data_IF_528723945633
#
_entry.id   IF_528723945633
#
_cell.length_a   1.000
_cell.length_b   1.000
_cell.length_c   1.000
_cell.angle_alpha   90.00
_cell.angle_beta   90.00
_cell.angle_gamma   90.00
#
_symmetry.space_group_name_H-M   'P 1'
#
loop_
_entity.id
_entity.type
_entity.pdbx_description
1 polymer ?
#
# COMPACT_ATOMS: atom_id res chain seq x y z
N UNK A 1 22.65 -15.98 -19.44
CA UNK A 1 23.05 -16.06 -18.33
C UNK A 1 23.33 -14.45 -18.08
N UNK A 2 23.20 -13.61 -16.63
CA UNK A 2 22.73 -12.53 -16.49
C UNK A 2 24.17 -12.06 -15.55
N UNK A 3 25.07 -11.91 -15.73
CA UNK A 3 26.14 -11.56 -14.47
C UNK A 3 25.39 -10.03 -13.82
N UNK A 4 25.52 -10.04 -12.71
CA UNK A 4 25.25 -9.34 -11.61
C UNK A 4 26.12 -8.23 -11.15
N UNK A 5 27.28 -8.27 -11.67
CA UNK A 5 28.63 -7.99 -11.52
C UNK A 5 28.67 -7.22 -10.02
N UNK A 6 27.97 -8.34 -9.00
CA UNK A 6 28.35 -8.10 -7.68
C UNK A 6 27.55 -7.09 -7.32
N UNK A 7 26.27 -6.82 -8.20
CA UNK A 7 24.72 -5.88 -7.66
C UNK A 7 24.29 -6.74 -6.45
N UNK A 8 23.36 -6.05 -5.79
CA UNK A 8 22.44 -6.96 -5.45
C UNK A 8 21.64 -7.77 -6.04
N UNK A 9 21.18 -8.80 -5.85
CA UNK A 9 19.77 -9.92 -6.61
C UNK A 9 19.00 -10.10 -5.34
N UNK A 10 17.31 -9.50 -5.73
CA UNK A 10 16.62 -10.01 -4.57
C UNK A 10 15.36 -10.50 -5.23
N UNK A 11 14.37 -10.86 -4.11
CA UNK A 11 13.09 -10.86 -4.70
C UNK A 11 12.14 -9.42 -5.12
N UNK A 12 11.46 -9.47 -5.73
CA UNK A 12 10.72 -8.57 -6.15
C UNK A 12 10.02 -7.56 -5.13
N UNK A 13 9.90 -6.46 -5.75
CA UNK A 13 9.41 -5.42 -4.21
C UNK A 13 8.08 -5.76 -4.18
N UNK A 14 7.02 -5.55 -3.03
CA UNK A 14 5.74 -6.02 -3.42
C UNK A 14 4.88 -4.56 -2.58
N UNK A 15 3.84 -4.14 -3.24
CA UNK A 15 2.96 -3.02 -2.96
C UNK A 15 2.08 -3.42 -2.16
N UNK A 16 1.48 -3.57 -0.90
CA UNK A 16 0.51 -4.39 -0.69
C UNK A 16 -1.06 -3.52 -0.56
N UNK A 17 -0.61 -1.78 -0.51
CA UNK A 17 -1.77 -0.91 -0.43
C UNK A 17 -1.77 0.12 -1.74
N UNK A 18 -2.68 0.28 -2.62
CA UNK A 18 -2.57 1.21 -3.77
C UNK A 18 -3.92 1.21 -4.53
N UNK A 19 -4.27 2.35 -4.99
CA UNK A 19 -5.64 2.58 -5.35
C UNK A 19 -5.72 2.67 -6.98
N UNK A 20 -5.37 1.64 -7.92
CA UNK A 20 -5.23 1.45 -9.74
C UNK A 20 -6.78 2.47 -10.38
N UNK A 21 -7.49 1.74 -9.27
CA UNK A 21 -9.10 3.03 -9.97
C UNK A 21 -8.82 4.17 -10.39
N UNK A 22 -7.98 4.72 -9.38
CA UNK A 22 -7.93 6.45 -9.17
C UNK A 22 -6.48 6.70 -10.03
N UNK A 23 -5.50 6.12 -10.31
CA UNK A 23 -4.35 6.54 -10.61
C UNK A 23 -4.70 7.27 -11.97
N UNK A 24 -3.69 8.13 -11.76
CA UNK A 24 -3.29 9.13 -13.61
C UNK A 24 -4.39 10.11 -13.18
N UNK A 25 -5.60 10.25 -12.65
CA UNK A 25 -6.59 11.27 -12.76
C UNK A 25 -6.37 12.49 -12.60
N UNK A 26 -5.30 12.75 -11.41
CA UNK A 26 -4.67 14.40 -11.32
C UNK A 26 -5.00 15.21 -12.42
N UNK A 27 -4.46 14.29 -13.70
CA UNK A 27 -3.95 15.52 -14.67
C UNK A 27 -5.13 15.55 -15.62
N UNK A 28 -6.42 14.87 -15.00
CA UNK A 28 -7.75 15.17 -16.04
C UNK A 28 -8.94 16.14 -14.87
N UNK A 29 -8.51 16.36 -13.46
CA UNK A 29 -9.56 16.59 -12.94
C UNK A 29 -10.23 18.20 -12.97
N UNK A 30 -10.84 18.36 -13.38
CA UNK A 30 -11.52 19.95 -13.61
C UNK A 30 -11.36 20.52 -12.26
N UNK A 31 -11.72 20.54 -10.73
CA UNK A 31 -11.86 20.93 -9.76
C UNK A 31 -10.52 19.89 -9.36
N UNK A 32 -9.46 20.49 -8.67
CA UNK A 32 -8.24 20.18 -8.06
C UNK A 32 -8.48 20.29 -5.97
N UNK A 33 -8.10 19.40 -5.29
CA UNK A 33 -7.93 19.62 -4.06
C UNK A 33 -6.96 20.50 -3.17
N UNK A 34 -7.62 21.66 -2.99
CA UNK A 34 -6.74 22.68 -2.78
C UNK A 34 -6.89 22.70 -1.30
N UNK A 35 -7.62 22.49 -0.56
CA UNK A 35 -7.13 21.93 1.26
C UNK A 35 -6.27 21.31 1.41
N UNK A 36 -6.11 19.95 0.49
CA UNK A 36 -5.08 19.36 0.91
C UNK A 36 -5.62 18.31 2.10
N UNK A 37 -7.14 18.52 2.11
CA UNK A 37 -7.90 17.12 2.80
C UNK A 37 -8.54 15.82 2.32
N UNK A 38 -8.21 15.15 3.28
CA UNK A 38 -8.69 13.66 2.91
C UNK A 38 -10.45 13.47 2.41
N UNK A 39 -11.00 14.61 3.11
CA UNK A 39 -12.58 14.76 2.26
C UNK A 39 -12.71 15.33 1.51
N UNK A 40 -12.13 16.05 1.36
CA UNK A 40 -11.80 17.00 -0.19
C UNK A 40 -11.61 15.99 -1.21
N UNK A 41 -10.47 15.31 -0.75
CA UNK A 41 -10.47 14.58 -2.55
C UNK A 41 -11.17 13.27 -2.75
N UNK A 42 -12.05 12.86 -0.94
CA UNK A 42 -13.00 11.51 -1.42
C UNK A 42 -14.56 12.68 -2.48
N UNK A 43 -14.43 13.64 -2.01
CA UNK A 43 -15.90 14.55 -2.76
C UNK A 43 -15.24 14.29 -4.08
N UNK A 44 -14.27 14.91 -4.48
CA UNK A 44 -13.75 15.23 -5.74
C UNK A 44 -13.95 14.00 -6.31
N UNK A 45 -13.33 12.53 -6.11
CA UNK A 45 -13.46 11.65 -6.41
C UNK A 45 -14.76 11.00 -6.74
N UNK A 46 -15.94 11.36 -6.14
CA UNK A 46 -17.19 10.84 -6.13
C UNK A 46 -17.78 11.84 -7.44
N UNK A 47 -17.54 12.98 -7.17
CA UNK A 47 -18.11 13.87 -9.14
C UNK A 47 -17.22 13.03 -9.94
N UNK A 48 -15.95 13.02 -9.52
CA UNK A 48 -15.09 12.65 -10.61
C UNK A 48 -15.07 11.46 -11.47
N UNK A 49 -15.57 9.82 -10.84
CA UNK A 49 -15.90 8.95 -10.99
C UNK A 49 -16.91 8.60 -11.81
N UNK A 50 -17.89 9.24 -11.92
CA UNK A 50 -18.94 9.25 -13.10
C UNK A 50 -18.29 9.47 -14.36
N UNK A 51 -17.77 9.93 -14.61
CA UNK A 51 -17.15 10.09 -15.51
C UNK A 51 -15.99 8.77 -16.15
N UNK A 52 -15.57 8.06 -15.35
CA UNK A 52 -15.03 6.97 -15.47
C UNK A 52 -15.02 5.84 -16.73
N UNK A 53 -14.62 5.89 -17.53
CA UNK A 53 -14.74 4.39 -18.48
C UNK A 53 -14.05 3.26 -17.99
N UNK A 54 -14.28 1.85 -17.98
CA UNK A 54 -13.36 1.31 -18.09
C UNK A 54 -12.27 1.09 -19.06
N UNK A 55 -12.17 1.92 -20.23
CA UNK A 55 -10.88 1.68 -20.56
C UNK A 55 -10.04 2.57 -20.47
N UNK A 56 -10.48 3.60 -19.82
CA UNK A 56 -9.74 4.88 -19.33
C UNK A 56 -9.06 4.40 -18.29
N UNK A 57 -9.95 3.70 -17.01
CA UNK A 57 -9.72 2.93 -16.18
C UNK A 57 -8.01 1.87 -16.48
N UNK A 58 -8.84 1.00 -17.35
CA UNK A 58 -7.47 0.33 -17.36
C UNK A 58 -6.59 0.45 -18.13
N UNK A 59 -6.18 1.75 -18.92
CA UNK A 59 -5.29 2.45 -19.96
C UNK A 59 -4.34 2.83 -18.66
N UNK A 60 -5.14 3.93 -17.57
CA UNK A 60 -4.40 4.57 -16.70
C UNK A 60 -3.32 3.53 -15.84
N UNK A 61 -4.31 2.19 -15.28
CA UNK A 61 -3.75 1.58 -14.57
C UNK A 61 -2.71 0.36 -15.23
N UNK A 62 -2.67 0.32 -16.23
CA UNK A 62 -1.96 -0.54 -17.25
C UNK A 62 -0.47 0.48 -17.50
N UNK A 63 -0.59 1.52 -17.29
CA UNK A 63 0.61 2.58 -17.47
C UNK A 63 1.63 2.33 -16.38
N UNK A 64 0.45 2.56 -15.09
CA UNK A 64 0.96 2.55 -13.83
C UNK A 64 2.02 1.23 -13.41
N UNK A 65 1.26 -0.10 -13.73
CA UNK A 65 2.06 -1.52 -14.05
C UNK A 65 3.30 -1.53 -14.90
N UNK A 66 3.10 -0.16 -15.46
CA UNK A 66 4.47 -0.73 -16.44
C UNK A 66 5.67 0.19 -15.54
N UNK A 67 5.53 1.40 -14.68
CA UNK A 67 5.97 2.10 -14.07
C UNK A 67 6.36 0.96 -12.76
N UNK A 68 5.73 0.32 -12.43
CA UNK A 68 5.53 -0.79 -11.16
C UNK A 68 6.81 -1.45 -11.40
N UNK A 69 6.23 -2.34 -12.47
CA UNK A 69 7.16 -3.20 -13.10
C UNK A 69 9.32 -2.22 -13.62
N UNK A 70 9.11 -1.58 -13.72
CA UNK A 70 10.44 -0.25 -14.08
C UNK A 70 11.17 0.03 -12.76
N UNK A 71 10.00 -0.19 -11.69
CA UNK A 71 10.80 0.39 -10.63
C UNK A 71 10.87 -1.02 -9.88
N UNK A 72 10.82 -2.67 -10.21
CA UNK A 72 10.99 -3.58 -9.58
C UNK A 72 9.83 -4.46 -8.80
N UNK A 73 8.67 -3.69 -8.75
CA UNK A 73 7.39 -4.23 -8.09
C UNK A 73 6.66 -5.30 -9.16
N UNK A 74 6.60 -6.61 -8.66
CA UNK A 74 5.73 -7.34 -9.60
C UNK A 74 4.49 -7.92 -8.44
N UNK A 75 4.15 -7.70 -7.60
CA UNK A 75 3.38 -7.99 -6.08
C UNK A 75 2.40 -6.66 -6.05
N UNK A 76 1.33 -6.58 -6.13
CA UNK A 76 0.44 -5.80 -5.88
C UNK A 76 -0.58 -5.84 -5.83
N UNK A 77 -1.48 -5.08 -4.87
CA UNK A 77 -2.77 -5.34 -4.32
C UNK A 77 -3.16 -4.07 -4.13
N UNK A 78 -4.76 -3.94 -4.76
CA UNK A 78 -5.32 -2.32 -5.31
C UNK A 78 -6.15 -2.78 -4.64
N UNK A 79 -6.96 -1.45 -4.00
CA UNK A 79 -8.73 -1.07 -3.58
C UNK A 79 -8.87 -0.79 -4.79
N UNK A 80 -10.21 -1.67 -5.17
CA UNK A 80 -11.33 -0.99 -6.07
C UNK A 80 -12.69 -0.20 -5.29
N UNK A 81 -13.26 0.99 -5.67
CA UNK A 81 -14.22 1.40 -5.01
C UNK A 81 -15.60 0.76 -5.16
N UNK A 82 -16.23 0.04 -4.22
CA UNK A 82 -17.33 -0.51 -4.57
C UNK A 82 -18.78 0.33 -4.51
N UNK A 83 -18.45 1.58 -4.05
CA UNK A 83 -19.78 2.39 -3.76
C UNK A 83 -20.11 2.76 -5.23
N UNK A 84 -19.73 2.77 -6.26
CA UNK A 84 -19.96 2.63 -7.54
C UNK A 84 -21.74 2.02 -7.67
N UNK A 85 -22.80 2.21 -8.11
CA UNK A 85 -23.74 1.15 -8.27
C UNK A 85 -23.90 0.15 -9.93
N UNK A 86 -22.91 0.82 -10.46
CA UNK A 86 -22.02 -0.03 -11.74
C UNK A 86 -21.09 -0.87 -11.34
N UNK A 87 -20.33 -0.79 -10.28
CA UNK A 87 -19.43 -1.98 -9.71
C UNK A 87 -17.77 -1.97 -10.86
N UNK A 88 -17.80 -0.85 -12.07
CA UNK A 88 -17.09 -0.56 -12.99
C UNK A 88 -15.56 -0.65 -12.46
N UNK A 89 -15.66 0.02 -11.52
CA UNK A 89 -14.13 -0.50 -11.00
C UNK A 89 -13.43 -1.89 -10.39
N UNK A 90 -14.60 -2.18 -9.93
CA UNK A 90 -14.07 -3.90 -9.61
C UNK A 90 -14.31 -4.91 -10.77
N UNK A 91 -15.07 -4.55 -11.54
CA UNK A 91 -15.10 -5.09 -12.94
C UNK A 91 -14.17 -4.88 -13.56
N UNK A 92 -13.41 -4.01 -13.81
CA UNK A 92 -12.16 -3.34 -14.97
C UNK A 92 -11.22 -4.05 -13.94
N UNK A 93 -10.99 -3.70 -12.66
CA UNK A 93 -9.30 -4.10 -12.25
C UNK A 93 -9.27 -6.24 -12.07
N UNK A 94 -11.02 -6.92 -12.02
CA UNK A 94 -10.27 -8.36 -12.19
C UNK A 94 -10.09 -8.60 -13.35
N UNK A 95 -10.89 -8.23 -14.43
CA UNK A 95 -10.09 -8.20 -16.15
C UNK A 95 -8.58 -7.72 -16.26
N UNK A 96 -8.13 -6.97 -15.98
CA UNK A 96 -7.08 -6.52 -15.72
C UNK A 96 -5.86 -7.50 -15.03
N UNK A 97 -6.48 -7.76 -13.80
CA UNK A 97 -5.60 -9.04 -13.34
C UNK A 97 -5.12 -9.94 -13.72
N UNK A 98 -6.58 -10.34 -15.21
CA UNK A 98 -6.09 -11.75 -15.78
C UNK A 98 -5.27 -11.54 -16.83
N UNK A 99 -5.58 -10.05 -17.70
CA UNK A 99 -4.53 -9.30 -18.94
C UNK A 99 -3.25 -9.44 -18.11
N UNK A 100 -2.89 -8.86 -16.91
CA UNK A 100 -1.04 -8.75 -16.32
C UNK A 100 -0.44 -9.94 -15.85
N UNK A 101 -1.50 -11.13 -15.54
CA UNK A 101 -1.06 -12.42 -14.72
C UNK A 101 0.42 -13.01 -15.01
N UNK A 102 0.90 -12.97 -16.37
CA UNK A 102 2.34 -13.02 -17.09
C UNK A 102 3.41 -12.30 -16.42
N UNK A 103 3.26 -10.54 -16.32
CA UNK A 103 3.72 -9.65 -16.03
C UNK A 103 3.69 -9.59 -14.11
N UNK A 104 2.67 -9.21 -13.54
CA UNK A 104 2.53 -8.86 -12.24
C UNK A 104 1.59 -10.18 -11.58
N UNK A 105 1.40 -10.28 -9.94
CA UNK A 105 0.81 -10.85 -9.07
C UNK A 105 -0.13 -9.28 -8.77
N UNK A 106 -1.61 -9.17 -9.24
CA UNK A 106 -2.65 -8.54 -8.96
C UNK A 106 -3.76 -8.91 -8.14
N UNK A 107 -3.37 -8.66 -6.80
CA UNK A 107 -4.79 -8.79 -5.56
C UNK A 107 -5.48 -7.60 -5.85
N UNK A 108 -7.32 -8.01 -5.93
CA UNK A 108 -8.27 -6.87 -5.56
C UNK A 108 -8.82 -7.18 -3.95
N UNK A 109 -9.55 -5.98 -3.93
CA UNK A 109 -9.85 -5.69 -2.38
C UNK A 109 -11.12 -4.96 -2.84
N UNK A 110 -12.65 -5.42 -2.83
CA UNK A 110 -13.98 -4.96 -2.67
C UNK A 110 -13.82 -3.67 -1.39
N UNK A 111 -13.27 -2.44 -1.60
CA UNK A 111 -13.32 -1.25 -0.83
C UNK A 111 -14.83 -0.41 -0.72
N UNK A 112 -15.31 -0.41 0.21
CA UNK A 112 -16.26 0.64 0.61
C UNK A 112 -16.21 1.90 0.86
N UNK A 113 -15.08 2.86 -0.28
CA UNK A 113 -14.79 4.19 -0.49
C UNK A 113 -15.72 4.87 0.54
N UNK A 114 -17.04 5.36 0.85
CA UNK A 114 -18.06 5.69 1.23
C UNK A 114 -18.07 5.31 2.55
N UNK A 115 -17.65 4.05 3.11
CA UNK A 115 -18.06 3.60 4.01
C UNK A 115 -19.32 2.32 3.81
N UNK A 116 -19.76 1.19 4.60
CA UNK A 116 -20.80 0.27 4.46
C UNK A 116 -22.05 1.01 5.14
N UNK A 117 -22.10 1.36 6.18
CA UNK A 117 -23.69 1.77 6.39
C UNK A 117 -24.03 3.48 6.17
N UNK A 118 -22.89 3.98 5.55
CA UNK A 118 -23.44 5.25 5.02
C UNK A 118 -24.62 5.55 3.87
N UNK A 119 -24.73 4.10 3.09
CA UNK A 119 -26.05 4.53 2.14
C UNK A 119 -26.16 2.41 2.54
N UNK A 120 -27.70 2.45 2.11
CA UNK A 120 -28.17 1.37 2.31
C UNK A 120 -28.01 0.22 1.21
N UNK A 121 -27.27 0.66 0.13
CA UNK A 121 -26.74 -0.21 -0.56
C UNK A 121 -25.59 -0.56 -0.53
N UNK A 122 -24.73 0.12 -0.27
CA UNK A 122 -23.29 -0.13 -0.27
C UNK A 122 -23.14 -1.43 0.38
N UNK A 123 -23.42 -1.68 1.03
CA UNK A 123 -23.44 -3.60 1.95
C UNK A 123 -23.93 -4.70 0.92
N UNK A 124 -24.90 -3.95 0.37
CA UNK A 124 -25.01 -4.81 -1.32
C UNK A 124 -24.34 -4.65 -2.27
N UNK A 125 -23.81 -3.72 -2.53
CA UNK A 125 -22.28 -3.92 -3.39
C UNK A 125 -21.38 -4.42 -3.16
N UNK A 126 -21.00 -4.11 -1.67
CA UNK A 126 -19.78 -4.80 -1.31
C UNK A 126 -19.94 -6.45 -1.49
N UNK A 127 -21.01 -6.47 -0.69
CA UNK A 127 -21.33 -8.50 -1.43
C UNK A 127 -21.11 -8.73 -2.63
N UNK A 128 -21.98 -8.14 -3.39
CA UNK A 128 -21.48 -8.46 -5.13
C UNK A 128 -20.54 -8.15 -5.85
N UNK A 129 -19.39 -7.34 -5.10
CA UNK A 129 -17.83 -7.53 -5.38
C UNK A 129 -17.36 -8.38 -4.97
N UNK A 130 -17.43 -9.08 -3.97
CA UNK A 130 -17.16 -10.37 -3.06
C UNK A 130 -17.72 -10.92 -4.39
N UNK A 131 -18.65 -11.72 -4.19
CA UNK A 131 -18.73 -12.57 -5.20
C UNK A 131 -18.70 -12.89 -7.18
N UNK A 132 -18.21 -11.26 -7.29
CA UNK A 132 -16.84 -11.38 -8.42
C UNK A 132 -15.49 -11.95 -8.39
N UNK A 133 -15.29 -12.21 -7.22
CA UNK A 133 -13.83 -13.36 -6.96
C UNK A 133 -12.92 -11.84 -6.94
N UNK A 134 -13.36 -11.19 -5.73
CA UNK A 134 -12.14 -10.07 -5.59
C UNK A 134 -11.36 -11.06 -4.46
N UNK A 135 -9.77 -11.00 -3.90
CA UNK A 135 -9.44 -11.44 -3.25
C UNK A 135 -9.20 -11.04 -1.49
N UNK A 136 -9.92 -9.84 -1.33
CA UNK A 136 -9.60 -9.00 0.20
C UNK A 136 -11.03 -8.74 0.09
N UNK A 137 -11.65 -8.04 1.08
CA UNK A 137 -12.62 -7.19 1.69
C UNK A 137 -12.29 -6.45 2.57
N UNK A 138 -12.69 -4.96 2.01
CA UNK A 138 -12.03 -4.16 2.62
C UNK A 138 -13.63 -3.42 3.67
N UNK A 139 -12.87 -2.43 3.98
CA UNK A 139 -13.67 -1.99 4.75
C UNK A 139 -12.86 -0.10 5.51
N UNK A 140 -13.89 0.80 6.07
CA UNK A 140 -13.38 2.23 5.95
C UNK A 140 -14.24 3.20 7.63
N UNK A 141 -14.01 2.30 8.60
CA UNK A 141 -15.07 2.32 9.79
C UNK A 141 -14.39 3.95 10.02
N UNK A 142 -14.19 4.48 9.83
CA UNK A 142 -13.77 6.20 9.78
C UNK A 142 -14.29 6.93 9.36
N UNK A 143 -14.84 6.43 8.24
CA UNK A 143 -16.20 7.59 7.54
C UNK A 143 -17.25 7.05 8.01
N UNK A 144 -17.47 6.11 8.43
CA UNK A 144 -19.36 5.53 9.02
C UNK A 144 -19.36 6.88 9.71
N UNK A 145 -20.95 6.91 10.05
CA UNK A 145 -21.57 8.53 10.43
C UNK A 145 -21.39 8.01 12.61
N UNK A 146 -21.48 6.97 12.62
CA UNK A 146 -21.08 6.48 14.17
C UNK A 146 -20.01 5.88 14.72
N UNK A 147 -20.09 5.50 15.67
CA UNK A 147 -18.49 4.57 16.00
C UNK A 147 -19.87 3.78 15.91
N UNK A 148 -20.40 3.33 16.56
CA UNK A 148 -21.41 2.21 16.24
C UNK A 148 -21.52 1.62 14.96
N UNK A 149 -21.54 2.54 13.99
CA UNK A 149 -21.63 1.80 12.51
C UNK A 149 -20.16 1.69 12.48
N UNK A 150 -19.30 1.99 12.57
CA UNK A 150 -17.67 1.65 12.15
C UNK A 150 -17.48 0.30 12.56
N UNK A 151 -17.98 0.06 14.61
CA UNK A 151 -17.69 -1.19 14.66
C UNK A 151 -18.63 -2.27 13.69
N UNK A 152 -19.65 -1.95 13.53
CA UNK A 152 -20.56 -2.87 12.49
C UNK A 152 -19.65 -3.37 11.64
N UNK A 153 -18.77 -2.21 10.69
CA UNK A 153 -18.34 -1.96 8.99
C UNK A 153 -17.00 -3.39 9.52
N UNK A 154 -16.34 -2.96 10.72
CA UNK A 154 -15.09 -3.96 11.01
C UNK A 154 -15.67 -5.38 11.09
N UNK A 155 -16.92 -5.57 12.21
CA UNK A 155 -17.49 -6.62 12.24
C UNK A 155 -18.12 -7.78 10.82
N UNK A 156 -18.81 -6.68 10.35
CA UNK A 156 -19.66 -7.29 8.86
C UNK A 156 -17.84 -7.63 7.77
N UNK A 157 -16.78 -7.24 7.96
CA UNK A 157 -16.27 -7.47 7.06
C UNK A 157 -14.97 -9.15 7.28
N UNK A 158 -15.29 -9.20 8.99
CA UNK A 158 -14.83 -10.42 9.06
C UNK A 158 -15.92 -11.34 8.81
N UNK A 159 -17.07 -11.18 9.04
CA UNK A 159 -18.40 -12.24 8.82
C UNK A 159 -18.27 -12.72 7.23
N UNK A 160 -18.06 -11.55 6.17
CA UNK A 160 -17.74 -11.65 4.96
C UNK A 160 -16.87 -12.66 4.51
N UNK A 161 -15.41 -12.19 5.30
CA UNK A 161 -13.78 -13.04 4.78
C UNK A 161 -14.23 -14.26 5.69
N UNK A 162 -14.67 -14.44 6.38
CA UNK A 162 -14.42 -15.62 6.89
C UNK A 162 -15.67 -16.31 6.30
N UNK A 163 -17.06 -16.07 5.43
CA UNK A 163 -17.76 -16.72 4.64
C UNK A 163 -17.22 -17.20 3.38
N UNK A 164 -16.63 -15.97 2.66
CA UNK A 164 -16.05 -16.13 1.56
C UNK A 164 -14.95 -16.70 1.15
N UNK A 165 -14.13 -17.14 2.37
CA UNK A 165 -12.68 -17.67 2.28
C UNK A 165 -11.69 -16.64 1.60
N UNK A 166 -11.68 -15.42 1.99
CA UNK A 166 -11.58 -13.96 1.77
C UNK A 166 -10.20 -13.37 2.34
N UNK A 167 -8.96 -12.55 2.30
CA UNK A 167 -8.14 -11.64 3.14
C UNK A 167 -9.04 -10.85 3.61
N UNK A 168 -8.64 -10.33 4.24
CA UNK A 168 -9.11 -8.93 5.20
C UNK A 168 -8.21 -7.35 4.71
N UNK A 169 -8.81 -6.31 4.59
CA UNK A 169 -7.78 -5.35 4.02
C UNK A 169 -8.71 -4.10 4.11
N UNK A 170 -8.27 -3.56 5.65
CA UNK A 170 -9.22 -2.55 6.27
C UNK A 170 -8.70 -0.96 6.07
N UNK A 171 -9.42 0.04 5.54
CA UNK A 171 -8.48 1.25 5.68
C UNK A 171 -8.98 1.79 7.42
N UNK A 172 -8.15 1.57 7.89
CA UNK A 172 -8.73 1.66 9.50
C UNK A 172 -7.90 3.05 10.30
N UNK A 173 -8.70 3.29 10.63
CA UNK A 173 -8.24 4.32 11.93
C UNK A 173 -7.20 5.84 10.72
N UNK A 174 -8.09 5.57 9.82
CA UNK A 174 -7.16 6.71 8.94
C UNK A 174 -7.48 8.40 9.34
N UNK A 175 -7.27 9.03 10.47
CA UNK A 175 -7.16 10.33 10.78
C UNK A 175 -6.78 10.74 11.73
N UNK A 176 -6.72 11.58 11.99
CA UNK A 176 -6.03 12.71 13.66
C UNK A 176 -6.68 12.68 14.68
N UNK A 177 -7.80 12.07 14.45
CA UNK A 177 -8.65 12.04 16.28
C UNK A 177 -8.28 10.64 16.74
N UNK A 178 -7.83 10.92 18.06
CA UNK A 178 -7.18 10.10 19.24
C UNK A 178 -8.59 9.08 19.51
N UNK A 179 -9.91 9.22 19.26
CA UNK A 179 -11.05 8.57 19.64
C UNK A 179 -11.45 7.78 18.43
N UNK A 180 -10.56 7.55 17.36
CA UNK A 180 -11.11 6.38 16.22
C UNK A 180 -10.11 5.47 16.67
N UNK A 181 -10.76 4.33 17.44
CA UNK A 181 -10.47 3.22 17.99
C UNK A 181 -10.68 1.78 17.09
N UNK A 182 -10.94 1.46 15.95
CA UNK A 182 -11.74 0.66 15.20
C UNK A 182 -10.81 -0.66 15.03
N UNK A 183 -9.11 -0.02 15.24
CA UNK A 183 -7.97 -1.12 15.51
C UNK A 183 -7.91 -1.98 16.27
N UNK A 184 -8.90 -1.34 17.53
CA UNK A 184 -9.07 -2.77 18.63
C UNK A 184 -10.15 -3.61 18.61
N UNK A 185 -11.00 -3.08 18.07
CA UNK A 185 -12.24 -4.00 17.10
C UNK A 185 -11.48 -5.19 16.43
N UNK A 186 -10.84 -4.60 15.09
CA UNK A 186 -9.70 -5.42 14.76
C UNK A 186 -9.44 -6.50 14.98
N UNK A 187 -8.56 -6.19 16.14
CA UNK A 187 -7.81 -7.11 16.85
C UNK A 187 -8.73 -8.12 17.33
N UNK A 188 -9.77 -7.87 18.16
CA UNK A 188 -10.41 -8.80 18.56
C UNK A 188 -10.80 -9.32 17.97
N UNK A 189 -11.85 -8.96 16.82
CA UNK A 189 -12.00 -10.21 15.65
C UNK A 189 -11.04 -11.17 15.03
N UNK A 190 -9.93 -10.83 14.48
CA UNK A 190 -8.83 -11.50 14.45
C UNK A 190 -8.23 -12.30 15.40
N UNK A 191 -8.30 -12.06 16.65
CA UNK A 191 -8.04 -13.06 18.22
C UNK A 191 -8.89 -14.16 17.87
N UNK A 192 -10.42 -13.89 17.81
CA UNK A 192 -11.56 -14.39 18.02
C UNK A 192 -11.68 -15.50 17.13
N UNK A 193 -11.99 -15.48 15.96
CA UNK A 193 -11.40 -15.58 14.47
C UNK A 193 -10.30 -16.40 14.00
N UNK A 194 -9.13 -16.38 14.57
CA UNK A 194 -7.91 -16.86 14.13
C UNK A 194 -7.62 -16.49 13.01
N UNK A 195 -7.58 -15.52 12.37
CA UNK A 195 -7.76 -14.76 11.13
C UNK A 195 -6.48 -13.64 11.27
N UNK A 196 -5.48 -13.27 11.94
CA UNK A 196 -4.78 -12.25 12.19
C UNK A 196 -3.69 -11.95 10.89
N UNK A 197 -3.28 -13.68 10.58
CA UNK A 197 -2.59 -13.52 9.39
C UNK A 197 -2.90 -13.31 8.35
N UNK A 198 -4.38 -13.40 7.98
CA UNK A 198 -4.92 -13.05 6.83
C UNK A 198 -5.37 -11.36 7.09
N UNK A 199 -5.33 -11.04 7.75
CA UNK A 199 -5.79 -9.30 7.71
C UNK A 199 -4.67 -8.40 8.41
N UNK A 200 -4.73 -7.30 7.13
CA UNK A 200 -4.15 -6.11 7.25
C UNK A 200 -4.96 -5.09 7.79
N UNK A 201 -4.23 -4.10 8.17
CA UNK A 201 -4.31 -3.05 9.30
C UNK A 201 -3.91 -1.53 8.46
N UNK A 202 -4.54 -1.31 7.30
CA UNK A 202 -3.98 0.12 6.78
C UNK A 202 -4.14 1.36 7.12
N UNK A 203 -3.13 2.38 6.95
CA UNK A 203 -2.85 3.63 7.70
C UNK A 203 -2.59 3.82 9.37
N UNK A 204 -4.08 2.91 10.04
CA UNK A 204 -3.81 3.40 11.37
C UNK A 204 -3.13 4.72 12.39
N UNK A 205 -3.61 6.14 12.07
CA UNK A 205 -3.00 6.82 11.70
C UNK A 205 -3.21 7.62 13.04
N UNK A 206 -4.46 7.43 13.79
CA UNK A 206 -4.50 7.67 14.63
C UNK A 206 -3.69 7.12 16.13
N UNK A 207 -3.38 6.16 15.49
CA UNK A 207 -2.49 5.67 16.37
C UNK A 207 -1.52 6.18 17.02
N UNK A 208 -0.88 7.51 16.54
CA UNK A 208 -0.21 8.57 16.50
C UNK A 208 -0.21 9.75 17.44
N UNK A 209 -1.86 9.78 17.70
CA UNK A 209 -2.28 10.61 19.13
C UNK A 209 -2.76 9.93 20.06
N UNK A 210 -3.00 8.37 20.13
CA UNK A 210 -3.27 7.68 21.36
C UNK A 210 -2.43 8.00 22.42
N UNK A 211 -3.21 8.03 23.44
CA UNK A 211 -2.21 7.70 25.17
C UNK A 211 -1.17 6.92 24.73
N UNK A 212 -0.06 6.69 25.59
CA UNK A 212 0.84 6.03 25.76
C UNK A 212 0.74 4.63 26.16
N UNK A 213 -0.50 4.67 27.02
CA UNK A 213 -0.72 3.61 28.00
C UNK A 213 -1.51 2.77 27.36
N UNK A 214 -2.65 3.48 26.82
CA UNK A 214 -3.29 2.79 25.60
C UNK A 214 -2.99 2.55 24.73
N UNK A 215 -1.97 2.77 23.86
CA UNK A 215 -1.12 2.58 22.78
C UNK A 215 -0.23 1.29 22.84
N UNK A 216 0.36 0.99 23.95
CA UNK A 216 1.01 0.51 24.87
C UNK A 216 0.68 -1.45 25.02
N UNK A 217 -1.02 -0.86 25.39
CA UNK A 217 -1.74 -2.13 25.65
C UNK A 217 -2.26 -2.79 24.33
N UNK A 218 -2.76 -1.84 23.22
CA UNK A 218 -3.25 -2.29 21.61
C UNK A 218 -2.07 -2.88 21.07
N UNK A 219 -0.55 -2.42 20.92
CA UNK A 219 0.02 -3.02 20.76
C UNK A 219 0.02 -4.26 20.99
N UNK A 220 0.11 -4.92 22.46
CA UNK A 220 0.26 -5.82 22.76
C UNK A 220 -1.23 -6.79 22.16
N UNK A 221 -2.04 -6.36 21.74
CA UNK A 221 -3.60 -7.32 21.53
C UNK A 221 -3.29 -7.26 19.70
N UNK A 222 -2.67 -6.49 19.32
CA UNK A 222 -2.44 -6.48 17.80
C UNK A 222 -1.52 -7.49 17.50
N UNK A 223 -0.06 -7.47 18.77
CA UNK A 223 1.09 -8.65 18.20
C UNK A 223 -0.23 -9.74 18.83
N UNK A 224 -0.86 -9.86 19.72
CA UNK A 224 -1.48 -10.95 20.08
C UNK A 224 -2.86 -11.93 18.43
N UNK A 225 -2.46 -10.60 17.90
CA UNK A 225 -3.50 -11.00 17.11
C UNK A 225 -3.27 -11.79 15.62
N UNK A 226 -1.53 -11.64 15.93
CA UNK A 226 -0.83 -11.45 14.77
C UNK A 226 -1.67 -10.71 12.78
N UNK A 227 -2.02 -9.44 13.64
CA UNK A 227 -2.30 -8.80 12.34
C UNK A 227 -0.52 -8.08 11.76
N UNK A 228 -1.27 -7.85 10.26
CA UNK A 228 -0.49 -7.31 9.96
C UNK A 228 -0.72 -5.47 9.80
N UNK A 229 0.11 -5.17 9.79
CA UNK A 229 0.03 -3.68 9.84
C UNK A 229 0.78 -2.54 8.56
N UNK A 230 0.16 -1.96 7.72
CA UNK A 230 0.59 -1.36 6.54
C UNK A 230 0.47 0.20 6.61
N UNK A 231 1.87 0.64 6.70
CA UNK A 231 1.97 2.16 6.57
C UNK A 231 1.89 2.65 5.23
N UNK A 232 1.04 3.88 5.09
CA UNK A 232 1.28 4.45 3.47
C UNK A 232 1.56 5.82 3.97
N UNK A 233 3.05 6.06 3.91
CA UNK A 233 3.81 6.89 4.20
C UNK A 233 3.73 8.03 3.69
N UNK A 234 3.00 8.04 2.13
CA UNK A 234 3.11 9.70 1.53
C UNK A 234 1.33 10.26 1.45
N UNK A 235 0.63 9.39 1.60
CA UNK A 235 -0.61 9.53 1.70
C UNK A 235 -0.75 10.23 3.37
N UNK A 236 -0.41 9.70 4.65
CA UNK A 236 -0.15 9.87 5.64
C UNK A 236 0.06 10.92 6.01
N UNK A 237 1.48 11.52 5.53
CA UNK A 237 2.27 12.92 6.07
C UNK A 237 1.25 13.89 5.48
N UNK A 238 0.76 13.68 4.06
CA UNK A 238 0.45 15.00 3.30
C UNK A 238 -1.35 15.16 4.18
N UNK A 239 -1.94 13.93 4.27
CA UNK A 239 -3.35 14.00 4.52
C UNK A 239 -3.75 14.05 6.01
N UNK A 240 -2.83 13.77 6.96
CA UNK A 240 -3.06 13.31 8.36
C UNK A 240 -2.42 14.58 9.11
N UNK A 241 -3.85 14.78 10.29
CA UNK A 241 -3.12 15.73 11.53
C UNK A 241 -3.17 17.34 10.74
N UNK A 242 -4.21 17.54 9.70
CA UNK A 242 -4.17 18.82 8.92
C UNK A 242 -5.05 20.45 9.68
N UNK A 243 -5.20 19.68 10.51
CA UNK A 243 -5.69 20.96 11.66
C UNK A 243 -4.86 21.23 12.61
N UNK A 244 -3.72 20.58 12.73
CA UNK A 244 -2.83 20.47 13.71
C UNK A 244 -2.09 21.84 13.85
N UNK A 245 -2.02 22.78 14.84
CA UNK A 245 -1.13 24.08 15.04
C UNK A 245 0.15 23.50 15.04
N UNK A 246 0.99 24.66 16.09
CA UNK A 246 2.64 24.34 15.97
C UNK A 246 2.85 23.67 17.35
N UNK A 247 3.74 22.53 17.56
CA UNK A 247 3.97 21.76 16.52
C UNK A 247 3.15 20.45 16.03
N UNK A 248 3.28 20.66 14.51
CA UNK A 248 3.01 19.45 13.57
C UNK A 248 2.92 18.03 13.73
N UNK A 249 2.08 17.36 14.43
CA UNK A 249 2.20 15.67 14.14
C UNK A 249 2.50 15.31 12.70
N UNK A 250 3.04 14.25 12.40
CA UNK A 250 3.73 13.59 11.42
C UNK A 250 2.56 13.04 10.26
N UNK A 251 1.25 12.60 11.01
CA UNK A 251 0.50 11.40 10.74
C UNK A 251 0.95 10.54 10.58
N UNK A 252 2.32 9.89 10.88
CA UNK A 252 1.94 8.18 10.41
C UNK A 252 2.34 7.67 11.82
N UNK A 253 1.35 6.56 11.57
CA UNK A 253 1.14 5.29 12.58
C UNK A 253 2.32 5.10 13.31
N UNK A 254 2.49 4.48 14.55
CA UNK A 254 3.68 4.20 15.85
C UNK A 254 4.44 2.46 14.96
N UNK A 255 5.25 2.98 13.93
CA UNK A 255 6.15 2.08 13.38
C UNK A 255 6.89 1.35 13.78
N UNK A 256 7.45 2.00 14.49
CA UNK A 256 8.81 1.91 15.38
C UNK A 256 8.44 0.67 16.52
N UNK A 257 7.58 1.03 17.76
CA UNK A 257 7.09 0.38 18.50
C UNK A 257 6.65 -0.80 18.05
N UNK A 258 5.98 -0.83 16.86
CA UNK A 258 4.76 -1.64 16.41
C UNK A 258 6.08 -3.26 15.89
N UNK A 259 6.93 -2.52 15.08
CA UNK A 259 8.21 -3.76 14.85
C UNK A 259 9.37 -3.89 16.13
N UNK A 260 9.33 -2.98 17.16
CA UNK A 260 10.08 -3.66 18.10
C UNK A 260 9.46 -4.60 19.01
N UNK A 261 7.56 -4.98 18.75
CA UNK A 261 7.40 -5.85 19.45
C UNK A 261 7.44 -7.08 18.03
N UNK A 262 7.77 -6.99 16.84
CA UNK A 262 7.40 -7.82 16.24
C UNK A 262 6.46 -8.28 15.15
N UNK A 263 5.48 -7.29 15.43
CA UNK A 263 5.06 -6.89 14.07
C UNK A 263 5.27 -6.96 12.82
N UNK A 264 4.31 -7.88 12.41
CA UNK A 264 4.48 -7.62 10.66
C UNK A 264 4.26 -5.95 10.28
N UNK A 265 4.73 -5.34 9.84
CA UNK A 265 4.89 -4.21 9.38
C UNK A 265 5.44 -3.75 8.05
N UNK A 266 4.48 -3.31 7.33
CA UNK A 266 5.07 -3.35 5.75
C UNK A 266 4.75 -1.58 5.01
N UNK A 267 5.28 -1.40 4.49
CA UNK A 267 4.87 -0.27 3.28
C UNK A 267 3.79 -0.32 2.08
N UNK A 268 2.84 0.31 1.80
CA UNK A 268 1.91 0.56 0.89
C UNK A 268 2.38 2.35 -0.07
N UNK A 269 2.43 1.69 -1.07
CA UNK A 269 2.68 3.46 -1.61
C UNK A 269 1.06 4.50 -1.91
N UNK A 270 -0.17 3.79 -1.93
CA UNK A 270 -1.51 4.29 -1.71
C UNK A 270 -1.67 4.79 -3.11
N UNK A 271 -1.59 6.38 -3.13
CA UNK A 271 -1.89 7.24 -3.98
C UNK A 271 -1.06 7.17 -5.31
N UNK A 272 -1.20 7.77 -6.69
CA UNK A 272 -0.42 7.63 -7.77
C UNK A 272 -1.20 8.91 -8.90
N UNK A 273 -0.88 9.94 -8.48
CA UNK A 273 -1.14 11.18 -9.06
C UNK A 273 -2.82 11.02 -9.08
N UNK A 274 -3.48 10.54 -8.04
CA UNK A 274 -4.64 11.22 -8.10
C UNK A 274 -5.48 12.30 -7.17
N UNK A 275 -6.61 12.08 -7.01
CA UNK A 275 -7.16 13.43 -5.89
C UNK A 275 -6.30 13.55 -4.59
N UNK A 276 -5.73 12.33 -4.05
CA UNK A 276 -5.52 12.68 -2.63
C UNK A 276 -3.80 12.94 -2.63
N UNK A 277 -2.96 12.62 -3.26
CA UNK A 277 -2.34 13.14 -3.97
C UNK A 277 -1.28 12.87 -5.09
N UNK A 278 -1.43 14.04 -5.81
CA UNK A 278 -0.89 14.25 -7.22
C UNK A 278 0.24 13.87 -7.70
N UNK A 279 1.34 12.95 -6.73
CA UNK A 279 2.51 12.96 -6.55
C UNK A 279 3.31 11.17 -7.13
N UNK A 280 4.01 11.17 -6.79
CA UNK A 280 4.13 9.74 -7.34
C UNK A 280 4.81 9.10 -8.77
N UNK A 281 5.65 7.85 -8.59
CA UNK A 281 5.88 6.64 -10.07
C UNK A 281 5.84 5.52 -9.43
N UNK A 282 5.24 5.26 -8.36
CA UNK A 282 5.35 3.60 -7.87
C UNK A 282 6.52 2.90 -7.76
N UNK A 283 7.27 4.23 -7.07
CA UNK A 283 8.79 4.01 -6.37
C UNK A 283 8.25 3.24 -5.04
N UNK A 284 8.30 2.37 -4.67
CA UNK A 284 8.20 2.30 -3.21
C UNK A 284 9.67 1.87 -2.13
N UNK A 285 11.00 1.96 -2.68
CA UNK A 285 12.00 2.66 -2.58
C UNK A 285 11.64 4.54 -1.77
N UNK A 286 11.17 4.88 -2.78
CA UNK A 286 10.68 6.44 -2.14
C UNK A 286 9.87 6.51 -1.12
N UNK A 287 8.56 5.40 -1.35
CA UNK A 287 7.88 5.24 0.06
C UNK A 287 8.68 4.94 0.84
N UNK A 288 9.32 3.85 1.52
CA UNK A 288 10.77 3.77 2.18
C UNK A 288 11.62 4.56 2.80
N UNK A 289 12.15 5.29 2.03
CA UNK A 289 12.95 6.92 2.21
C UNK A 289 12.01 7.67 2.99
N UNK A 290 10.59 8.22 2.59
CA UNK A 290 9.89 8.88 3.06
C UNK A 290 9.55 8.45 4.63
N UNK A 291 9.41 6.78 4.60
CA UNK A 291 9.22 6.13 6.13
C UNK A 291 10.44 6.71 6.83
N UNK A 292 11.63 6.48 6.23
CA UNK A 292 12.14 6.32 7.24
C UNK A 292 12.83 7.67 8.07
N UNK A 293 12.52 9.05 7.39
CA UNK A 293 12.35 10.11 7.58
C UNK A 293 11.49 10.39 8.86
N UNK A 294 10.39 10.00 8.32
CA UNK A 294 8.97 10.57 9.01
C UNK A 294 8.97 9.57 10.27
N UNK A 295 9.01 8.26 10.20
CA UNK A 295 9.18 7.55 11.42
C UNK A 295 10.40 7.23 11.86
N UNK A 296 11.34 8.33 11.91
CA UNK A 296 12.64 8.40 12.65
C UNK A 296 13.19 7.15 12.56
N UNK A 297 13.47 6.46 11.32
CA UNK A 297 14.11 5.01 11.62
C UNK A 297 15.72 5.12 11.08
N UNK A 298 16.38 5.58 11.37
CA UNK A 298 17.52 5.57 11.02
C UNK A 298 18.63 4.67 12.00
N UNK A 299 18.09 3.92 12.47
CA UNK A 299 19.33 2.90 13.21
C UNK A 299 19.67 2.37 11.91
N UNK A 300 20.70 1.46 12.50
CA UNK A 300 21.43 0.53 11.22
C UNK A 300 20.58 -0.68 11.36
N UNK A 301 19.59 -1.35 12.14
CA UNK A 301 18.49 -2.76 11.91
C UNK A 301 17.39 -2.27 11.48
N UNK A 302 17.21 -0.75 11.91
CA UNK A 302 16.16 0.28 11.33
C UNK A 302 15.92 -0.36 9.75
N UNK A 303 16.93 0.49 9.01
CA UNK A 303 17.25 0.72 7.77
C UNK A 303 16.97 -0.63 7.33
N UNK A 304 17.73 -1.99 7.73
CA UNK A 304 17.38 -2.91 6.89
C UNK A 304 16.16 -3.68 7.25
N UNK A 305 15.36 -3.60 8.17
CA UNK A 305 13.77 -3.33 8.35
C UNK A 305 13.14 -2.42 7.24
N UNK A 306 13.43 -1.88 6.72
CA UNK A 306 12.81 -0.96 5.65
C UNK A 306 12.60 -1.14 4.53
N UNK A 307 13.97 -2.35 4.29
CA UNK A 307 13.92 -2.92 2.72
C UNK A 307 12.79 -4.46 2.93
N UNK A 308 12.98 -4.68 4.23
CA UNK A 308 11.75 -5.72 4.21
C UNK A 308 10.77 -5.55 4.63
N UNK A 309 9.91 -4.62 4.72
CA UNK A 309 8.91 -3.76 5.14
C UNK A 309 8.17 -3.21 3.50
N UNK A 310 9.21 -3.45 1.75
CA UNK A 310 8.77 -3.56 0.53
C UNK A 310 9.04 -4.79 0.42
N UNK A 311 9.75 -5.53 0.79
CA UNK A 311 9.77 -7.02 0.14
C UNK A 311 9.25 -8.39 1.21
N UNK A 312 10.01 -8.92 2.21
CA UNK A 312 9.45 -9.78 2.73
C UNK A 312 8.11 -9.64 3.35
N UNK A 313 8.09 -8.19 4.30
CA UNK A 313 6.55 -8.44 5.15
C UNK A 313 5.28 -7.99 4.10
N UNK A 314 5.73 -7.27 3.08
CA UNK A 314 4.49 -6.94 2.30
C UNK A 314 4.18 -8.56 1.90
N UNK A 315 4.92 -9.51 1.38
CA UNK A 315 4.91 -10.17 0.62
C UNK A 315 3.56 -11.09 1.91
N UNK A 316 4.17 -11.52 3.31
CA UNK A 316 3.59 -12.22 3.74
C UNK A 316 1.91 -11.29 4.43
N UNK A 317 2.13 -9.92 4.20
CA UNK A 317 1.10 -9.36 4.16
C UNK A 317 -0.19 -9.69 3.26
N UNK A 318 0.52 -10.02 2.17
CA UNK A 318 -0.12 -10.54 1.00
C UNK A 318 -1.00 -11.80 0.78
N UNK A 319 -0.21 -12.75 2.11
CA UNK A 319 -0.59 -13.95 2.18
C UNK A 319 0.60 -14.52 0.90
N UNK A 320 1.51 -13.98 0.07
CA UNK A 320 2.22 -15.19 -0.74
C UNK A 320 3.06 -16.13 -0.57
N UNK A 321 2.68 -17.22 -1.06
CA UNK A 321 3.38 -18.58 -0.98
C UNK A 321 4.41 -18.54 -1.83
N UNK A 322 3.79 -18.11 -2.73
CA UNK A 322 5.46 -18.47 -3.88
C UNK A 322 6.24 -17.21 -4.03
N UNK A 323 6.85 -16.92 -2.85
CA UNK A 323 7.70 -15.34 -2.72
C UNK A 323 9.34 -16.08 -1.94
N UNK A 324 9.71 -14.66 -2.65
CA UNK A 324 11.55 -15.15 -2.42
C UNK A 324 12.46 -15.76 -2.87
N UNK A 325 13.47 -15.52 -2.75
CA UNK A 325 14.58 -16.76 -3.66
C UNK A 325 14.90 -18.09 -3.09
N UNK A 326 13.93 -19.03 -3.46
CA UNK A 326 14.24 -20.05 -2.80
C UNK A 326 13.97 -21.36 -3.86
N UNK A 327 14.49 -22.83 -3.78
CA UNK A 327 14.34 -23.82 -4.34
C UNK A 327 12.81 -24.18 -4.83
N UNK A 328 12.31 -24.32 -5.76
CA UNK A 328 11.19 -24.28 -6.02
C UNK A 328 9.91 -23.03 -6.31
N UNK A 329 10.34 -22.46 -5.88
CA UNK A 329 9.53 -20.95 -6.37
C UNK A 329 9.83 -20.33 -7.62
N UNK A 330 9.10 -19.27 -8.34
CA UNK A 330 9.38 -18.91 -9.56
C UNK A 330 10.77 -17.83 -9.72
N UNK A 331 11.32 -18.20 -10.53
CA UNK A 331 12.78 -16.99 -11.10
C UNK A 331 11.56 -15.81 -11.01
N UNK A 332 11.37 -15.43 -10.08
CA UNK A 332 11.43 -13.72 -10.19
C UNK A 332 12.41 -12.88 -9.23
N UNK A 333 13.28 -11.76 -9.86
CA UNK A 333 14.63 -11.69 -9.44
C UNK A 333 14.70 -10.22 -9.70
N UNK A 334 15.08 -9.32 -9.27
CA UNK A 334 15.59 -7.90 -9.16
C UNK A 334 17.33 -7.61 -9.09
N UNK A 335 17.51 -7.11 -9.96
CA UNK A 335 18.87 -6.45 -9.97
C UNK A 335 19.06 -5.04 -10.08
N UNK A 336 19.50 -4.84 -9.11
CA UNK A 336 19.48 -3.10 -8.32
C UNK A 336 21.20 -2.83 -9.05
N UNK A 337 21.44 -1.53 -9.40
CA UNK A 337 22.78 -1.09 -9.23
C UNK A 337 23.21 -0.06 -7.78
N UNK A 338 23.46 -1.38 -7.31
CA UNK A 338 24.05 -1.47 -5.85
C UNK A 338 24.34 -2.50 -5.38
N UNK A 339 24.78 -2.47 -4.05
CA UNK A 339 25.44 -3.73 -3.65
C UNK A 339 25.09 -4.50 -2.36
N UNK A 340 24.13 -2.98 -1.78
CA UNK A 340 23.80 -3.73 -0.56
C UNK A 340 22.02 -2.81 -0.68
N UNK A 341 21.35 -3.53 0.76
CA UNK A 341 19.90 -3.26 0.50
C UNK A 341 19.59 -1.20 0.75
N UNK A 342 20.85 -0.97 1.80
CA UNK A 342 21.05 0.22 2.47
C UNK A 342 21.55 1.32 1.48
N UNK A 343 22.45 0.61 -0.06
CA UNK A 343 22.71 1.17 -0.59
C UNK A 343 21.61 2.03 -1.56
N UNK A 344 20.91 0.26 -2.01
CA UNK A 344 19.26 0.62 -2.86
C UNK A 344 18.44 1.68 -2.36
N UNK A 345 18.13 1.85 -0.71
CA UNK A 345 17.59 3.05 -0.34
C UNK A 345 18.40 4.36 -0.01
N UNK A 346 19.48 4.38 0.15
CA UNK A 346 20.05 5.34 0.10
C UNK A 346 20.24 6.44 -1.05
N UNK A 347 20.41 5.51 -2.59
CA UNK A 347 20.81 5.91 -3.50
C UNK A 347 19.32 5.95 -4.51
N UNK A 348 18.41 5.41 -4.08
CA UNK A 348 17.23 5.50 -4.83
C UNK A 348 17.79 4.31 -6.17
N UNK A 349 18.04 3.69 -5.88
CA UNK A 349 18.39 3.08 -6.90
C UNK A 349 18.15 2.37 -7.86
N UNK A 350 18.27 2.56 -9.56
CA UNK A 350 17.47 1.71 -10.38
C UNK A 350 17.65 0.57 -10.58
N UNK A 351 16.96 -0.22 -10.82
CA UNK A 351 16.71 -1.71 -11.25
C UNK A 351 17.12 -2.13 -12.57
N UNK A 352 18.32 -2.40 -12.96
CA UNK A 352 19.18 -3.13 -14.03
C UNK A 352 18.74 -3.96 -14.74
N UNK A 353 18.06 -4.91 -14.21
CA UNK A 353 16.66 -6.30 -14.60
C UNK A 353 15.62 -6.46 -13.57
N UNK A 354 14.98 -6.58 -14.53
CA UNK A 354 13.60 -7.29 -13.87
C UNK A 354 13.46 -8.33 -14.38
N UNK A 355 13.24 -9.70 -13.60
CA UNK A 355 12.83 -10.92 -14.33
C UNK A 355 12.00 -11.95 -13.76
N UNK A 356 11.04 -12.02 -14.39
CA UNK A 356 9.47 -12.94 -13.81
C UNK A 356 9.51 -14.01 -14.91
N UNK A 357 9.64 -15.04 -14.32
CA UNK A 357 9.40 -16.56 -14.30
C UNK A 357 11.01 -16.80 -15.43
N UNK A 358 11.45 -16.04 -15.22
CA UNK A 358 12.83 -16.68 -15.58
C UNK A 358 12.59 -15.49 -16.85
N UNK A 359 12.20 -14.71 -16.86
CA UNK A 359 12.57 -14.01 -18.20
C UNK A 359 12.91 -12.48 -17.72
N UNK A 360 13.39 -11.93 -18.28
CA UNK A 360 13.84 -10.32 -18.69
C UNK A 360 12.89 -9.62 -19.13
N UNK A 361 11.93 -9.11 -18.45
CA UNK A 361 10.83 -7.93 -18.63
C UNK A 361 10.80 -6.32 -19.13
N UNK A 362 11.79 -6.09 -18.03
CA UNK A 362 12.50 -4.93 -17.99
C UNK A 362 13.84 -4.61 -17.36
N UNK A 363 14.50 -3.91 -18.42
CA UNK A 363 16.08 -3.17 -18.28
C UNK A 363 16.19 -2.11 -18.23
N UNK A 364 17.04 -1.34 -17.40
CA UNK A 364 17.23 0.25 -17.29
C UNK A 364 18.86 -0.01 -17.50
N UNK A 365 19.37 0.78 -18.02
CA UNK A 365 20.46 1.56 -18.29
C UNK A 365 20.87 2.91 -17.46
N UNK A 366 21.44 2.82 -15.96
CA UNK A 366 22.07 4.18 -15.21
C UNK A 366 22.34 4.90 -15.74
N UNK A 367 21.78 5.78 -15.10
CA UNK A 367 22.46 6.99 -15.95
C UNK A 367 24.01 7.74 -14.96
N UNK A 368 24.35 7.43 -16.25
CA UNK A 368 25.98 8.57 -16.38
C UNK A 368 26.11 9.99 -15.85
N UNK A 369 27.11 9.93 -15.27
CA UNK A 369 26.81 11.77 -15.39
C UNK A 369 28.38 12.09 -15.28
N UNK A 370 29.08 12.51 -16.85
CA UNK A 370 30.55 13.43 -16.65
C UNK A 370 30.70 14.10 -16.30
N UNK A 371 32.07 14.44 -15.65
CA UNK A 371 32.37 15.89 -14.61
C UNK A 371 33.05 16.31 -15.54
N UNK A 372 32.56 17.78 -16.36
CA UNK A 372 33.50 18.43 -17.50
C UNK A 372 34.87 19.24 -17.13
N UNK A 373 34.82 19.31 -15.61
CA UNK A 373 35.97 20.05 -15.22
C UNK A 373 37.00 19.11 -14.56
N UNK A 374 36.93 17.89 -14.37
CA UNK A 374 37.99 17.28 -14.17
C UNK A 374 38.06 16.30 -14.75
N UNK A 375 39.63 15.35 -15.18
CA UNK A 375 40.01 14.23 -15.09
C UNK A 375 39.09 12.61 -15.17
N UNK A 376 38.99 13.20 -14.25
CA UNK A 376 37.65 11.98 -13.64
C UNK A 376 36.30 12.33 -14.14
N UNK A 377 36.38 11.42 -15.14
CA UNK A 377 35.05 11.53 -16.82
C UNK A 377 33.94 11.26 -15.79
N UNK A 378 33.75 10.62 -15.06
CA UNK A 378 31.94 10.46 -13.91
C UNK A 378 32.30 10.27 -12.61
N UNK A 379 30.45 10.74 -12.09
CA UNK A 379 30.35 10.72 -10.74
C UNK A 379 30.04 8.78 -10.07
N UNK A 380 30.87 8.60 -9.16
CA UNK A 380 30.78 7.44 -8.47
C UNK A 380 29.70 7.60 -7.24
N UNK A 381 28.82 7.21 -6.85
CA UNK A 381 28.28 7.06 -5.71
C UNK A 381 28.17 6.50 -4.45
N UNK A 382 28.18 5.03 -5.22
CA UNK A 382 28.57 3.84 -4.36
C UNK A 382 29.71 4.18 -3.63
N UNK A 383 30.12 3.12 -2.44
CA UNK A 383 31.30 3.62 -1.15
C UNK A 383 31.85 2.21 -1.55
#
# INVERSE_FOLDING_TARGET
MIDADGNLVCPPIADPHVHLDAVLVAGLLTRKNQTGTLLEAIDIWGEWREHLTKDLLKTNARKVIDWYIANGVLRVRTHADCTDPTLLTVESLLELKEEVKDLIDLQVVAFPQNGIFTDPMNEKLLRKAIDMGVDAVGGAPHIEYTREDGVKDVELVYDLAEKYDRLVDIHIDETGDPHSRFVEVMAKESINRGMGERSAASHTTAMHNYDNDYAYKLIGNIAKAKMNMIANPFDNAVLQNRRDGYPRRRGITRVDEMSERGINVCIGHDSIMDPWYSMGKGSMLQAAFLLLHMGQLNGASQIQQLFDMITTNSAKTMCLSDYGIKEGNSADLIIYDAQTEEDVIRLQSECTHVIRKGRVICKTQPAKRDLLYSENKWVDFKL
#
